data_IF_371158926357
#
_entry.id   IF_371158926357
#
_cell.length_a   1.000
_cell.length_b   1.000
_cell.length_c   1.000
_cell.angle_alpha   90.00
_cell.angle_beta   90.00
_cell.angle_gamma   90.00
#
_symmetry.space_group_name_H-M   'P 1'
#
loop_
_entity.id
_entity.type
_entity.pdbx_description
1 polymer ?
#
# COMPACT_ATOMS: atom_id res chain seq x y z
N UNK A 1 -53.64 -6.18 -26.43
CA UNK A 1 -52.77 -5.78 -25.48
C UNK A 1 -52.30 -6.54 -24.61
N UNK A 2 -50.53 -6.95 -23.97
CA UNK A 2 -50.03 -7.50 -23.45
C UNK A 2 -49.71 -8.84 -23.49
N UNK A 3 -48.31 -9.68 -24.09
CA UNK A 3 -47.46 -10.00 -22.82
C UNK A 3 -46.33 -10.81 -24.43
N UNK A 4 -45.61 -10.26 -24.07
CA UNK A 4 -44.42 -10.92 -24.35
C UNK A 4 -43.30 -10.89 -23.27
N UNK A 5 -42.68 -12.09 -23.19
CA UNK A 5 -42.11 -12.09 -21.57
C UNK A 5 -40.60 -12.92 -21.91
N UNK A 6 -39.35 -12.55 -21.28
CA UNK A 6 -38.38 -12.86 -21.52
C UNK A 6 -37.51 -13.41 -22.42
N UNK A 7 -36.56 -12.60 -22.82
CA UNK A 7 -35.18 -12.54 -23.40
C UNK A 7 -34.22 -11.87 -22.67
N UNK A 8 -33.44 -12.44 -22.13
CA UNK A 8 -32.14 -12.35 -21.54
C UNK A 8 -31.29 -11.71 -20.52
N UNK A 9 -30.95 -12.60 -19.71
CA UNK A 9 -29.79 -12.41 -18.99
C UNK A 9 -29.46 -11.66 -17.92
N UNK A 10 -29.84 -12.75 -16.59
CA UNK A 10 -29.09 -12.38 -15.21
C UNK A 10 -27.76 -12.60 -15.50
N UNK A 11 -27.05 -11.58 -15.83
CA UNK A 11 -25.24 -12.13 -15.60
C UNK A 11 -24.89 -10.80 -14.79
N UNK A 12 -24.19 -11.55 -13.58
CA UNK A 12 -23.84 -11.32 -12.34
C UNK A 12 -22.84 -9.78 -12.66
N UNK A 13 -23.52 -8.99 -12.31
CA UNK A 13 -22.32 -7.44 -12.02
C UNK A 13 -22.01 -7.97 -9.83
N UNK A 14 -20.80 -8.87 -10.05
CA UNK A 14 -20.27 -9.01 -8.55
C UNK A 14 -19.07 -9.39 -9.16
N UNK A 15 -18.19 -8.51 -9.45
CA UNK A 15 -16.41 -8.41 -9.52
C UNK A 15 -15.72 -6.77 -9.90
N UNK A 16 -15.93 -6.19 -8.97
CA UNK A 16 -15.17 -5.21 -8.83
C UNK A 16 -14.62 -4.14 -7.47
N UNK A 17 -15.33 -4.72 -6.76
CA UNK A 17 -14.85 -3.88 -5.20
C UNK A 17 -13.40 -4.27 -4.67
N UNK A 18 -12.96 -5.47 -4.56
CA UNK A 18 -11.43 -5.96 -4.81
C UNK A 18 -10.80 -5.22 -5.73
N UNK A 19 -10.50 -5.28 -7.01
CA UNK A 19 -9.78 -4.29 -7.87
C UNK A 19 -9.51 -2.75 -7.87
N UNK A 20 -10.83 -2.13 -7.10
CA UNK A 20 -11.09 -0.72 -7.09
C UNK A 20 -9.87 -0.51 -5.59
N UNK A 21 -9.92 -1.13 -4.51
CA UNK A 21 -9.10 -1.14 -3.82
C UNK A 21 -7.35 -0.89 -3.58
N UNK A 22 -7.29 -2.35 -4.08
CA UNK A 22 -5.82 -2.40 -4.90
C UNK A 22 -5.36 -1.19 -5.71
N UNK A 23 -6.00 -0.81 -6.65
CA UNK A 23 -5.71 0.04 -7.11
C UNK A 23 -5.26 1.18 -6.69
N UNK A 24 -6.23 1.90 -5.37
CA UNK A 24 -6.33 2.88 -4.76
C UNK A 24 -5.32 2.49 -4.08
N UNK A 25 -5.05 1.65 -3.18
CA UNK A 25 -3.90 1.41 -2.20
C UNK A 25 -2.77 1.52 -3.15
N UNK A 26 -2.19 1.09 -4.74
CA UNK A 26 -1.49 1.46 -4.86
C UNK A 26 -0.79 2.56 -5.33
N UNK A 27 -1.89 3.42 -5.81
CA UNK A 27 -1.51 4.78 -6.06
C UNK A 27 -1.25 5.32 -4.97
N UNK A 28 -1.68 4.90 -3.68
CA UNK A 28 -1.67 6.01 -2.49
C UNK A 28 -0.24 5.75 -1.99
N UNK A 29 0.09 4.42 -2.14
CA UNK A 29 1.57 3.70 -1.27
C UNK A 29 2.77 4.69 -2.72
N UNK A 30 2.50 4.49 -4.36
CA UNK A 30 3.27 5.74 -5.04
C UNK A 30 3.54 6.94 -4.65
N UNK A 31 2.25 7.53 -3.99
CA UNK A 31 2.24 8.89 -3.88
C UNK A 31 3.41 8.61 -2.99
N UNK A 32 2.83 8.12 -1.22
CA UNK A 32 3.30 7.96 -0.35
C UNK A 32 4.67 8.07 -0.55
N UNK A 33 5.62 7.13 -0.98
CA UNK A 33 7.22 6.98 -1.24
C UNK A 33 7.95 7.35 -2.46
N UNK A 34 7.16 8.05 -2.82
CA UNK A 34 7.79 9.15 -4.15
C UNK A 34 7.84 10.22 -3.76
N UNK A 35 9.12 11.35 -3.43
CA UNK A 35 9.84 12.53 -2.90
C UNK A 35 9.01 13.17 -3.92
N UNK A 36 8.55 14.61 -3.26
CA UNK A 36 7.83 15.60 -4.00
C UNK A 36 7.91 15.77 -5.54
N UNK A 37 9.46 16.18 -5.59
CA UNK A 37 10.30 16.83 -6.87
C UNK A 37 10.02 15.12 -8.13
N UNK A 38 9.54 13.87 -7.57
CA UNK A 38 9.85 12.79 -8.65
C UNK A 38 8.07 12.57 -8.61
N UNK A 39 7.71 13.13 -8.29
CA UNK A 39 6.06 13.15 -8.31
C UNK A 39 5.67 13.56 -9.94
N UNK A 40 4.61 13.32 -10.64
CA UNK A 40 3.65 14.11 -11.93
C UNK A 40 3.05 15.24 -11.24
N UNK A 41 3.00 15.78 -12.34
CA UNK A 41 2.82 17.67 -11.67
C UNK A 41 1.68 17.29 -10.77
N UNK A 42 0.74 16.58 -11.49
CA UNK A 42 -0.69 16.56 -10.96
C UNK A 42 -0.71 16.28 -9.43
N UNK A 43 0.46 15.12 -8.52
CA UNK A 43 0.44 14.98 -7.72
C UNK A 43 1.09 15.61 -6.88
N UNK A 44 1.64 17.06 -7.15
CA UNK A 44 2.44 17.72 -6.40
C UNK A 44 1.49 18.40 -5.53
N UNK A 45 1.99 18.96 -3.95
CA UNK A 45 0.97 19.52 -3.38
C UNK A 45 1.11 21.04 -3.41
N UNK A 46 2.70 21.93 -4.03
CA UNK A 46 2.80 22.87 -4.30
C UNK A 46 3.17 23.15 -5.53
N UNK A 47 1.74 24.00 -6.28
CA UNK A 47 2.02 24.38 -7.76
C UNK A 47 3.03 24.97 -8.05
N UNK A 48 4.47 25.14 -7.48
CA UNK A 48 5.51 26.08 -8.16
C UNK A 48 5.57 26.71 -9.51
N UNK A 49 4.85 27.57 -10.26
CA UNK A 49 5.37 28.12 -11.50
C UNK A 49 6.67 28.14 -12.20
N UNK A 50 6.99 26.97 -12.44
CA UNK A 50 7.83 27.25 -13.84
C UNK A 50 7.40 26.74 -15.33
N UNK A 51 6.37 28.02 -15.36
CA UNK A 51 5.83 27.47 -17.00
C UNK A 51 6.03 27.32 -18.30
N UNK A 52 7.07 26.89 -17.82
CA UNK A 52 8.02 26.88 -19.46
C UNK A 52 8.71 26.34 -20.35
N UNK A 53 9.36 25.26 -19.38
CA UNK A 53 10.28 23.85 -19.44
C UNK A 53 10.13 22.49 -19.53
N UNK A 54 9.05 21.79 -19.04
CA UNK A 54 8.59 20.38 -18.46
C UNK A 54 7.96 19.95 -19.14
N UNK A 55 6.84 19.57 -20.09
CA UNK A 55 6.31 18.44 -20.72
C UNK A 55 7.14 17.72 -20.90
N UNK A 56 8.61 17.24 -21.50
CA UNK A 56 8.89 16.07 -21.77
C UNK A 56 9.32 15.62 -20.34
N UNK A 57 9.61 16.17 -19.76
CA UNK A 57 10.09 15.98 -18.24
C UNK A 57 9.40 15.18 -17.25
N UNK A 58 7.78 15.83 -17.45
CA UNK A 58 6.53 15.37 -16.55
C UNK A 58 6.04 14.02 -17.12
N UNK A 59 6.25 14.00 -18.93
CA UNK A 59 6.04 12.60 -19.46
C UNK A 59 6.68 11.71 -19.07
N UNK A 60 8.06 11.37 -18.57
CA UNK A 60 8.94 10.70 -18.23
C UNK A 60 8.72 9.99 -16.62
N UNK A 61 8.52 11.27 -15.59
CA UNK A 61 7.98 10.97 -14.22
C UNK A 61 6.49 9.97 -14.71
N UNK A 62 5.42 10.91 -15.46
CA UNK A 62 4.34 10.17 -15.73
C UNK A 62 4.82 8.33 -15.57
N UNK A 63 5.75 7.73 -16.88
CA UNK A 63 5.78 6.91 -17.48
C UNK A 63 6.56 6.13 -16.15
N UNK A 64 7.10 6.80 -15.27
CA UNK A 64 7.65 5.65 -14.01
C UNK A 64 6.61 6.24 -12.77
N UNK A 65 6.02 6.81 -12.72
CA UNK A 65 4.69 6.76 -11.58
C UNK A 65 4.06 5.17 -12.42
N UNK A 66 3.43 5.60 -13.39
CA UNK A 66 2.89 4.31 -13.52
C UNK A 66 3.29 3.01 -13.35
N UNK A 67 4.65 3.11 -13.76
CA UNK A 67 5.94 1.70 -13.49
C UNK A 67 5.66 1.29 -12.20
N UNK A 68 5.80 2.50 -11.26
CA UNK A 68 5.63 2.27 -9.28
C UNK A 68 3.96 1.57 -9.31
N UNK A 69 3.32 2.14 -9.90
CA UNK A 69 1.80 1.76 -9.33
C UNK A 69 1.50 0.31 -9.82
N UNK A 70 2.33 -0.04 -10.77
CA UNK A 70 1.90 -1.43 -10.92
C UNK A 70 2.78 -2.39 -10.01
N UNK A 71 4.18 -2.20 -9.99
CA UNK A 71 4.96 -2.70 -9.07
C UNK A 71 4.37 -2.86 -7.69
N UNK A 72 3.62 -2.08 -7.11
CA UNK A 72 2.49 -2.12 -6.00
C UNK A 72 1.87 -2.49 -6.19
N UNK A 73 0.77 -2.73 -7.22
CA UNK A 73 -0.25 -3.30 -7.37
C UNK A 73 -0.07 -4.78 -7.20
N UNK A 74 1.11 -5.36 -8.00
CA UNK A 74 1.75 -6.72 -8.22
C UNK A 74 2.01 -7.05 -6.56
N UNK A 75 2.76 -6.61 -6.08
CA UNK A 75 2.99 -6.55 -4.32
C UNK A 75 2.04 -6.75 -3.30
N UNK A 76 0.67 -5.96 -3.67
CA UNK A 76 -0.45 -6.11 -2.94
C UNK A 76 -1.14 -6.98 -2.60
N UNK A 77 -1.44 -7.83 -4.27
CA UNK A 77 -1.58 -8.83 -4.79
C UNK A 77 -1.08 -10.44 -4.50
N UNK A 78 0.48 -10.23 -3.92
CA UNK A 78 1.01 -11.31 -3.83
C UNK A 78 0.85 -11.36 -1.79
N UNK A 79 0.83 -9.91 -1.72
CA UNK A 79 0.38 -10.12 -0.07
C UNK A 79 -0.98 -10.83 0.75
N UNK A 80 -1.55 -9.89 -0.59
CA UNK A 80 -2.93 -11.01 -0.28
C UNK A 80 -3.15 -12.31 -0.26
N UNK A 81 -2.34 -13.12 -1.87
CA UNK A 81 -2.06 -14.69 -1.78
C UNK A 81 -1.48 -15.30 -0.67
N UNK A 82 -0.56 -14.18 0.15
CA UNK A 82 0.58 -15.02 0.87
C UNK A 82 0.26 -14.95 2.51
N UNK A 83 -0.48 -13.94 2.97
CA UNK A 83 -0.88 -13.89 4.23
C UNK A 83 -2.64 -13.46 3.94
N UNK A 84 -2.99 -13.60 5.08
CA UNK A 84 -3.96 -13.59 5.81
C UNK A 84 -4.97 -12.12 5.25
N UNK A 85 -5.43 -11.84 5.04
CA UNK A 85 -5.96 -10.58 4.00
C UNK A 85 -6.20 -10.04 4.36
N UNK A 86 -7.04 -9.50 6.00
CA UNK A 86 -7.22 -8.44 6.87
C UNK A 86 -5.56 -8.18 7.34
N UNK A 87 -4.66 -9.05 7.60
CA UNK A 87 -3.09 -8.85 8.22
C UNK A 87 -2.81 -8.36 7.11
N UNK A 88 -2.75 -8.44 5.83
CA UNK A 88 -2.02 -7.95 4.59
C UNK A 88 -2.51 -6.49 4.11
N UNK A 89 -3.99 -5.83 4.27
CA UNK A 89 -4.51 -4.62 4.53
C UNK A 89 -3.58 -3.87 5.67
N UNK A 90 -3.52 -4.18 7.23
CA UNK A 90 -3.15 -4.04 8.22
C UNK A 90 -1.71 -3.22 7.21
N UNK A 91 -1.17 -4.10 6.99
CA UNK A 91 0.26 -4.21 6.44
C UNK A 91 0.70 -2.75 5.24
N UNK A 92 -0.47 -2.75 4.57
CA UNK A 92 -0.81 -1.82 2.89
C UNK A 92 -1.03 -0.63 3.64
N UNK A 93 -2.07 -0.74 4.42
CA UNK A 93 -2.71 0.59 5.07
C UNK A 93 -1.94 1.05 5.87
N UNK A 94 -0.96 0.98 6.42
CA UNK A 94 0.27 1.11 7.67
C UNK A 94 -0.77 1.46 8.84
N UNK A 95 -1.75 0.33 9.38
CA UNK A 95 -2.49 0.64 10.49
C UNK A 95 -2.32 -0.94 11.13
N UNK A 96 -1.31 -0.57 12.16
CA UNK A 96 -0.57 -1.86 12.95
C UNK A 96 -2.06 -1.90 13.88
N UNK A 97 -2.12 -3.30 14.56
CA UNK A 97 -2.80 -3.51 15.60
C UNK A 97 -2.30 -3.51 16.52
N UNK A 98 -2.94 -2.76 17.70
CA UNK A 98 -1.37 -2.55 18.86
C UNK A 98 -2.65 -2.66 19.97
N UNK A 99 -1.98 -3.76 20.49
CA UNK A 99 -3.21 -3.88 22.48
C UNK A 99 -2.63 -2.88 23.37
N UNK A 100 -3.50 -2.49 23.97
CA UNK A 100 -3.10 -1.31 24.86
C UNK A 100 -1.68 -1.89 26.10
N UNK A 101 -1.73 -2.93 26.25
CA UNK A 101 -0.48 -3.56 26.69
C UNK A 101 0.45 -3.65 26.32
N UNK A 102 0.55 -3.15 25.28
CA UNK A 102 2.04 -2.89 24.21
C UNK A 102 3.03 -1.87 24.84
N UNK A 103 3.93 -1.97 25.41
CA UNK A 103 5.00 -1.44 25.77
C UNK A 103 6.21 -1.44 24.57
N UNK A 104 6.63 -2.33 23.82
CA UNK A 104 7.90 -2.56 22.90
C UNK A 104 7.08 -2.67 21.86
N UNK A 105 7.95 -2.55 20.64
CA UNK A 105 7.67 -2.65 19.26
C UNK A 105 8.03 -4.05 19.36
N UNK A 106 8.80 -5.01 19.62
CA UNK A 106 9.00 -6.63 19.81
C UNK A 106 7.92 -7.14 20.28
N UNK A 107 6.74 -6.68 21.85
CA UNK A 107 5.64 -6.96 21.70
C UNK A 107 4.44 -6.92 21.16
N UNK A 108 4.27 -5.86 19.65
CA UNK A 108 3.67 -6.19 18.76
C UNK A 108 3.27 -7.12 17.86
N UNK A 109 2.22 -8.01 17.91
CA UNK A 109 1.63 -9.40 17.44
C UNK A 109 2.52 -8.51 15.80
N UNK A 110 1.53 -7.62 15.05
CA UNK A 110 1.65 -7.09 13.97
C UNK A 110 3.01 -6.98 12.92
N UNK A 111 4.00 -6.61 14.61
CA UNK A 111 4.52 -6.02 13.84
C UNK A 111 5.53 -7.03 13.76
N UNK A 112 5.76 -8.26 14.80
CA UNK A 112 6.25 -9.61 15.04
C UNK A 112 6.26 -10.09 13.48
N UNK A 113 5.28 -10.48 13.32
CA UNK A 113 4.34 -11.09 11.87
C UNK A 113 4.13 -10.75 10.41
N UNK A 114 5.15 -9.71 10.56
CA UNK A 114 5.51 -8.28 9.19
C UNK A 114 7.20 -8.45 9.00
N UNK A 115 7.96 -9.01 10.57
CA UNK A 115 8.91 -9.36 10.13
C UNK A 115 9.01 -10.45 9.65
N UNK A 116 8.50 -11.72 10.57
CA UNK A 116 8.08 -12.94 9.87
C UNK A 116 8.01 -13.29 8.46
N UNK A 117 6.72 -12.26 7.64
CA UNK A 117 6.63 -11.86 6.46
C UNK A 117 7.70 -11.81 5.74
N UNK A 118 8.63 -10.99 6.11
CA UNK A 118 10.00 -10.41 5.41
C UNK A 118 11.30 -11.63 5.75
N UNK A 119 10.87 -11.80 6.45
CA UNK A 119 12.17 -13.58 6.71
C UNK A 119 11.82 -14.18 5.58
N UNK A 120 10.40 -14.69 5.49
CA UNK A 120 9.88 -15.96 4.89
C UNK A 120 9.98 -15.51 3.59
N UNK A 121 9.90 -14.41 2.72
CA UNK A 121 9.72 -14.04 1.18
C UNK A 121 11.20 -13.77 1.25
N UNK A 122 12.26 -13.28 2.12
CA UNK A 122 13.81 -12.89 1.89
C UNK A 122 14.62 -14.47 1.78
N UNK A 123 14.53 -15.39 2.52
CA UNK A 123 15.18 -16.68 3.19
C UNK A 123 14.98 -17.92 2.28
N UNK A 124 13.21 -18.05 2.74
CA UNK A 124 12.80 -19.42 2.51
C UNK A 124 12.66 -19.12 0.29
N UNK A 125 11.20 -18.09 0.30
CA UNK A 125 10.78 -17.59 -1.06
C UNK A 125 11.85 -17.44 -1.96
N UNK A 126 12.45 -16.66 -2.16
CA UNK A 126 13.89 -15.83 -2.65
C UNK A 126 13.23 -15.14 -3.50
N UNK A 127 12.09 -13.81 -3.11
CA UNK A 127 11.67 -13.47 -3.94
C UNK A 127 12.27 -12.00 -4.75
N UNK A 128 11.66 -11.86 -6.05
CA UNK A 128 12.85 -10.93 -6.59
C UNK A 128 13.29 -9.45 -5.50
N UNK A 129 14.35 -8.52 -5.99
CA UNK A 129 14.75 -7.52 -5.28
C UNK A 129 13.71 -6.25 -5.15
N UNK A 130 12.56 -6.43 -6.12
CA UNK A 130 11.79 -5.15 -5.62
C UNK A 130 10.76 -5.58 -4.97
N UNK A 131 10.66 -6.56 -4.93
CA UNK A 131 8.88 -7.44 -4.23
C UNK A 131 9.87 -6.85 -2.57
N UNK A 132 10.92 -7.69 -2.45
CA UNK A 132 11.86 -7.18 -1.37
C UNK A 132 12.01 -5.68 -0.77
N UNK A 133 12.21 -4.78 -1.71
CA UNK A 133 11.92 -3.59 -1.25
C UNK A 133 11.14 -2.70 -1.42
N UNK A 134 9.77 -2.86 -1.80
CA UNK A 134 8.50 -2.95 -1.47
C UNK A 134 8.24 -2.98 0.10
N UNK A 135 8.36 -4.64 0.50
CA UNK A 135 7.89 -5.04 2.08
C UNK A 135 9.26 -4.57 2.53
N UNK A 136 10.45 -3.91 2.38
CA UNK A 136 10.98 -3.48 3.45
C UNK A 136 10.79 -1.70 3.22
N UNK A 137 9.87 -1.05 2.68
CA UNK A 137 9.71 0.07 2.41
C UNK A 137 8.40 0.42 3.27
N UNK A 138 7.44 -0.24 3.42
CA UNK A 138 6.07 -1.14 4.33
C UNK A 138 6.63 -0.83 5.25
N UNK A 139 7.66 -1.90 5.95
CA UNK A 139 7.94 -1.94 7.27
C UNK A 139 8.15 -0.52 8.06
N UNK A 140 9.46 0.21 8.06
CA UNK A 140 9.36 1.20 8.11
C UNK A 140 8.42 2.39 8.70
N UNK A 141 7.68 3.04 7.65
CA UNK A 141 6.52 3.81 8.48
C UNK A 141 5.57 2.56 9.20
N UNK A 142 5.28 1.56 8.96
CA UNK A 142 4.64 0.38 9.88
C UNK A 142 5.25 0.48 11.63
N UNK A 143 6.47 0.49 11.64
CA UNK A 143 7.33 0.15 12.60
C UNK A 143 7.22 1.47 13.56
N UNK A 144 7.29 3.20 12.54
CA UNK A 144 7.03 4.05 13.50
C UNK A 144 5.46 4.84 13.71
N UNK A 145 4.66 3.67 12.85
CA UNK A 145 3.21 4.02 13.46
C UNK A 145 2.96 3.18 14.90
N UNK A 146 3.87 2.32 15.36
CA UNK A 146 3.65 1.52 16.14
C UNK A 146 4.50 2.21 17.47
N UNK A 147 5.23 2.58 17.17
CA UNK A 147 6.45 3.36 18.19
C UNK A 147 5.54 4.97 18.59
N UNK A 148 5.08 5.69 17.41
CA UNK A 148 4.34 6.78 17.91
C UNK A 148 3.45 6.44 18.49
N UNK A 149 2.10 5.33 18.82
CA UNK A 149 1.00 5.19 19.46
C UNK A 149 1.81 4.91 21.06
N UNK A 150 2.79 3.85 20.79
CA UNK A 150 3.76 3.73 22.31
C UNK A 150 4.15 4.96 23.33
N UNK A 151 4.52 5.69 22.39
CA UNK A 151 5.03 6.63 23.06
C UNK A 151 3.82 7.75 24.05
N UNK A 152 2.62 7.73 23.00
CA UNK A 152 1.42 8.35 23.54
C UNK A 152 0.90 7.29 24.77
N UNK A 153 1.10 6.50 24.84
CA UNK A 153 0.01 5.68 25.90
C UNK A 153 0.99 6.13 27.23
N UNK A 154 -0.12 6.91 28.34
CA UNK A 154 0.38 7.39 29.70
C UNK A 154 1.47 6.73 30.72
N UNK A 155 1.87 5.77 30.10
CA UNK A 155 2.82 5.09 31.09
C UNK A 155 4.40 5.32 30.96
N UNK A 156 4.51 6.31 29.77
CA UNK A 156 6.01 6.70 29.44
C UNK A 156 5.97 8.15 29.95
N UNK A 157 5.45 8.89 30.25
CA UNK A 157 5.67 10.07 30.92
C UNK A 157 6.34 10.36 32.17
N UNK A 158 7.74 9.46 32.04
CA UNK A 158 8.67 10.12 33.54
C UNK A 158 9.07 11.28 33.04
#
# INVERSE_FOLDING_TARGET
MAKERDLFGEDSRNCSDGDDRITVAAHRLTIYFTEEANLPIRYRKSSSSSKSRKIKEDAVLEKRFKANVKSWTQLIETMLSKINNQQAWRFIDLSPEIAPTVRKLTECKDFCDFVDYLTLRRDKENCCADELGGITWLLMPFQRKIEERIQILPGNAL
#
